data_IF_239713059039
#
_entry.id   IF_239713059039
#
_cell.length_a   1.000
_cell.length_b   1.000
_cell.length_c   1.000
_cell.angle_alpha   90.00
_cell.angle_beta   90.00
_cell.angle_gamma   90.00
#
_symmetry.space_group_name_H-M   'P 1'
#
loop_
_entity.id
_entity.type
_entity.pdbx_description
1 polymer ?
#
# COMPACT_ATOMS: atom_id res chain seq x y z
N UNK A 1 -14.76 -5.58 -4.14
CA UNK A 1 -15.46 -3.84 -4.06
C UNK A 1 -14.93 -3.20 -3.28
N UNK A 2 -14.56 -3.62 -2.07
CA UNK A 2 -15.03 -2.37 -1.29
C UNK A 2 -13.58 -1.46 -1.28
N UNK A 3 -12.68 -1.67 -2.30
CA UNK A 3 -11.41 -0.79 -2.32
C UNK A 3 -11.19 0.28 -3.09
N UNK A 4 -11.83 0.21 -4.61
CA UNK A 4 -12.01 1.24 -5.64
C UNK A 4 -12.82 1.94 -4.90
N UNK A 5 -13.54 1.85 -4.12
CA UNK A 5 -14.02 2.71 -3.30
C UNK A 5 -13.71 4.19 -2.95
N UNK A 6 -12.31 3.80 -2.05
CA UNK A 6 -11.29 4.85 -1.78
C UNK A 6 -11.12 5.83 -2.56
N UNK A 7 -10.72 4.91 -3.86
CA UNK A 7 -10.33 6.44 -5.41
C UNK A 7 -11.47 6.67 -5.71
N UNK A 8 -12.49 6.50 -5.54
CA UNK A 8 -13.80 6.48 -6.33
C UNK A 8 -13.66 8.29 -5.18
N UNK A 9 -14.10 7.48 -4.00
CA UNK A 9 -14.50 8.87 -3.04
C UNK A 9 -13.20 9.84 -2.80
N UNK A 10 -11.97 9.92 -2.89
CA UNK A 10 -10.89 11.07 -3.26
C UNK A 10 -11.03 11.87 -4.78
N UNK A 11 -11.47 10.86 -5.44
CA UNK A 11 -11.61 11.49 -7.16
C UNK A 11 -12.81 12.72 -6.77
N UNK A 12 -13.78 12.19 -6.42
CA UNK A 12 -15.31 12.98 -6.32
C UNK A 12 -15.34 13.68 -4.75
N UNK A 13 -14.36 13.62 -4.50
CA UNK A 13 -14.26 14.82 -3.21
C UNK A 13 -14.07 16.19 -3.35
N UNK A 14 -15.15 17.24 -3.04
CA UNK A 14 -14.53 19.08 -3.33
C UNK A 14 -13.38 18.96 -2.09
N UNK A 15 -13.13 18.32 -1.33
CA UNK A 15 -11.67 18.05 -0.77
C UNK A 15 -11.16 17.05 -1.07
N UNK A 16 -10.29 16.57 -1.66
CA UNK A 16 -9.61 15.51 -2.19
C UNK A 16 -8.71 15.08 -0.59
N UNK A 17 -7.99 16.10 -0.34
CA UNK A 17 -7.10 15.85 0.43
C UNK A 17 -7.83 15.56 2.14
N UNK A 18 -8.76 15.41 2.08
CA UNK A 18 -9.68 15.45 3.42
C UNK A 18 -9.83 13.84 3.51
N UNK A 19 -9.66 12.83 2.54
CA UNK A 19 -9.65 11.44 2.14
C UNK A 19 -8.38 10.63 2.48
N UNK A 20 -7.07 11.87 2.29
CA UNK A 20 -5.27 11.89 2.44
C UNK A 20 -4.87 10.07 3.22
N UNK A 21 -5.41 10.12 4.47
CA UNK A 21 -5.24 9.02 5.08
C UNK A 21 -6.27 7.82 5.04
N UNK A 22 -7.64 7.74 4.51
CA UNK A 22 -7.54 6.64 4.10
C UNK A 22 -6.79 6.13 2.72
N UNK A 23 -6.61 6.82 1.54
CA UNK A 23 -5.77 6.42 0.73
C UNK A 23 -4.66 5.89 1.24
N UNK A 24 -3.93 6.85 2.01
CA UNK A 24 -2.86 6.20 2.97
C UNK A 24 -2.84 4.61 2.90
N UNK A 25 -3.53 4.18 4.13
CA UNK A 25 -3.95 3.32 4.86
C UNK A 25 -4.15 2.29 3.73
N UNK A 26 -5.28 2.30 2.74
CA UNK A 26 -5.19 1.57 1.46
C UNK A 26 -3.84 1.57 0.33
N UNK A 27 -3.08 2.71 0.34
CA UNK A 27 -1.80 2.17 -0.23
C UNK A 27 -0.67 1.05 0.23
N UNK A 28 -1.03 1.56 1.46
CA UNK A 28 0.02 0.57 2.54
C UNK A 28 -0.61 -1.12 2.92
N UNK A 29 -1.58 -1.17 2.59
CA UNK A 29 -2.05 -2.13 2.34
C UNK A 29 -2.09 -3.11 0.85
N UNK A 30 -2.08 -2.47 -0.04
CA UNK A 30 -1.96 -2.91 -1.33
C UNK A 30 -0.26 -3.08 -1.66
N UNK A 31 0.40 -2.06 -0.75
CA UNK A 31 1.61 -2.79 -1.04
C UNK A 31 2.03 -3.73 -0.04
N UNK A 32 1.29 -3.95 1.46
CA UNK A 32 1.67 -5.03 2.14
C UNK A 32 0.78 -6.55 1.14
N UNK A 33 -0.06 -6.10 0.51
CA UNK A 33 -0.50 -7.56 0.31
C UNK A 33 0.10 -8.00 -0.96
N UNK A 34 0.68 -7.30 -1.89
CA UNK A 34 1.39 -7.18 -2.69
C UNK A 34 3.03 -7.95 -2.69
N UNK A 35 3.86 -7.58 -1.43
CA UNK A 35 4.66 -8.38 -0.59
C UNK A 35 4.86 -10.19 -0.08
N UNK A 36 3.37 -10.39 0.37
CA UNK A 36 2.93 -11.35 1.17
C UNK A 36 3.41 -12.68 0.41
N UNK A 37 2.91 -12.13 -0.54
CA UNK A 37 2.71 -13.99 -1.44
C UNK A 37 4.72 -13.92 -2.11
N UNK A 38 5.34 -13.24 -1.89
CA UNK A 38 6.68 -13.43 -2.49
C UNK A 38 7.53 -13.71 -1.05
N UNK A 39 7.69 -13.02 -0.26
CA UNK A 39 8.49 -13.50 1.32
C UNK A 39 7.57 -14.22 2.04
N UNK A 40 6.28 -14.43 2.11
CA UNK A 40 5.68 -15.57 3.26
C UNK A 40 4.89 -16.23 2.47
N UNK A 41 4.35 -16.26 1.51
CA UNK A 41 3.46 -17.36 1.05
C UNK A 41 5.07 -18.28 0.27
N UNK A 42 5.55 -17.79 -0.65
CA UNK A 42 6.73 -18.64 -1.74
C UNK A 42 7.64 -19.86 -0.50
N UNK A 43 8.37 -19.02 0.67
CA UNK A 43 8.95 -19.66 1.63
C UNK A 43 8.19 -20.77 2.44
N UNK A 44 6.86 -20.77 2.49
CA UNK A 44 5.80 -21.98 3.36
C UNK A 44 5.63 -22.78 2.19
N UNK A 45 4.90 -22.34 0.91
CA UNK A 45 5.10 -23.33 -0.16
C UNK A 45 6.18 -24.24 -0.63
N UNK A 46 7.28 -23.43 -0.48
CA UNK A 46 8.85 -24.56 -0.76
C UNK A 46 8.68 -25.31 0.53
N UNK A 47 8.12 -25.29 1.65
CA UNK A 47 8.50 -25.85 2.74
C UNK A 47 9.85 -25.31 3.56
N UNK A 48 10.32 -24.42 3.16
CA UNK A 48 11.12 -24.06 4.15
C UNK A 48 11.45 -23.91 5.52
N UNK A 49 12.52 -24.01 6.10
CA UNK A 49 12.74 -24.58 7.05
C UNK A 49 12.69 -22.89 8.26
N UNK A 50 11.94 -23.51 9.39
CA UNK A 50 11.44 -22.28 10.18
C UNK A 50 12.41 -21.16 10.77
N UNK A 51 13.94 -21.31 10.75
CA UNK A 51 14.55 -19.90 10.13
C UNK A 51 14.42 -19.10 8.97
N UNK A 52 13.82 -19.71 8.07
CA UNK A 52 14.00 -19.11 6.77
C UNK A 52 12.61 -18.32 6.74
N UNK A 53 11.29 -18.47 6.85
CA UNK A 53 10.27 -18.51 7.49
C UNK A 53 10.06 -17.03 8.14
N UNK A 54 11.00 -17.09 9.73
CA UNK A 54 11.21 -16.54 10.48
C UNK A 54 11.72 -14.91 10.17
N UNK A 55 13.16 -15.44 9.60
CA UNK A 55 13.71 -14.28 8.84
C UNK A 55 12.82 -13.50 8.21
N UNK A 56 12.38 -14.38 6.87
CA UNK A 56 11.43 -13.94 5.71
C UNK A 56 10.96 -12.51 6.50
N UNK A 57 9.92 -13.27 7.29
CA UNK A 57 8.65 -12.93 8.65
C UNK A 57 9.35 -11.05 8.87
N UNK A 58 10.31 -11.12 9.52
CA UNK A 58 11.12 -10.19 10.41
C UNK A 58 11.46 -9.35 9.26
N UNK A 59 12.13 -9.53 8.49
CA UNK A 59 12.70 -8.77 7.20
C UNK A 59 11.70 -7.83 6.83
N UNK A 60 10.25 -8.46 6.20
CA UNK A 60 9.12 -8.15 5.70
C UNK A 60 8.49 -6.80 6.58
N UNK A 61 8.57 -7.34 7.93
CA UNK A 61 7.93 -6.31 8.77
C UNK A 61 9.00 -4.93 8.85
N UNK A 62 10.17 -5.13 8.47
CA UNK A 62 11.23 -3.87 8.55
C UNK A 62 11.03 -3.40 7.33
N UNK A 63 10.78 -3.98 6.17
CA UNK A 63 10.68 -3.66 5.19
C UNK A 63 9.03 -2.44 4.81
N UNK A 64 8.12 -3.03 5.39
CA UNK A 64 7.13 -2.63 5.93
C UNK A 64 7.06 -1.48 6.63
N UNK A 65 8.10 -1.10 7.62
CA UNK A 65 7.87 -0.07 8.78
C UNK A 65 8.18 0.91 8.07
N UNK A 66 9.66 0.53 7.08
CA UNK A 66 9.72 1.81 5.96
C UNK A 66 9.28 2.59 5.02
N UNK A 67 8.39 1.39 4.50
CA UNK A 67 7.94 1.88 3.54
C UNK A 67 6.34 2.89 3.90
N UNK A 68 5.58 2.30 5.15
CA UNK A 68 4.33 2.98 5.63
C UNK A 68 5.13 4.82 6.13
N UNK A 69 6.31 4.56 6.78
CA UNK A 69 7.40 6.30 6.83
C UNK A 69 6.68 6.97 5.24
N UNK A 70 7.82 6.17 4.17
CA UNK A 70 8.02 6.54 3.03
C UNK A 70 6.38 7.08 2.29
N UNK A 71 5.20 6.18 2.12
CA UNK A 71 4.46 6.55 1.79
C UNK A 71 3.51 7.95 2.52
N UNK A 72 3.39 7.97 3.84
CA UNK A 72 2.79 8.82 5.00
C UNK A 72 3.74 10.05 4.26
N UNK A 73 4.54 10.27 4.16
CA UNK A 73 5.65 11.27 4.14
C UNK A 73 5.31 11.79 2.52
N UNK A 74 5.19 10.91 1.56
CA UNK A 74 4.56 11.40 0.08
C UNK A 74 3.59 11.33 0.09
N UNK A 75 2.11 10.90 0.53
CA UNK A 75 0.57 11.36 0.60
C UNK A 75 0.38 12.45 1.35
N UNK A 76 0.66 12.52 2.15
CA UNK A 76 0.62 13.38 3.34
C UNK A 76 0.84 14.72 3.05
N UNK A 77 1.95 15.15 2.16
CA UNK A 77 2.52 16.80 1.52
C UNK A 77 1.89 16.65 0.46
N UNK A 78 1.09 16.36 -0.35
CA UNK A 78 0.14 16.32 -1.56
C UNK A 78 -1.61 17.28 -1.13
N UNK A 79 -1.15 18.64 -2.26
CA UNK A 79 -2.23 19.13 -1.85
C UNK A 79 -3.54 18.15 -2.92
N UNK A 80 -4.62 19.20 -2.99
CA UNK A 80 -5.87 17.64 -4.17
C UNK A 80 -5.59 17.54 -5.79
N UNK A 81 -4.74 18.59 -6.30
CA UNK A 81 -4.46 18.25 -7.55
C UNK A 81 -3.42 17.21 -7.24
N UNK A 82 -2.48 17.09 -6.50
CA UNK A 82 -1.31 16.18 -6.57
C UNK A 82 -1.97 14.92 -6.27
N UNK A 83 -2.87 14.90 -5.52
CA UNK A 83 -3.47 13.41 -4.97
C UNK A 83 -4.51 13.29 -5.73
N UNK A 84 -5.12 13.69 -6.72
CA UNK A 84 -5.48 13.20 -7.70
C UNK A 84 -4.92 12.46 -8.95
N UNK A 85 -3.89 13.10 -9.06
CA UNK A 85 -3.07 12.59 -10.25
C UNK A 85 -2.31 11.27 -9.60
N UNK A 86 -2.08 11.65 -8.68
CA UNK A 86 -1.84 9.77 -7.65
C UNK A 86 -2.89 8.37 -8.15
N UNK A 87 -4.21 9.07 -7.56
CA UNK A 87 -5.13 8.23 -7.57
C UNK A 87 -5.63 7.62 -9.25
N UNK A 88 -5.35 8.71 -10.23
CA UNK A 88 -5.27 8.40 -11.73
C UNK A 88 -4.00 7.05 -12.20
N UNK A 89 -2.53 7.58 -11.07
CA UNK A 89 -1.72 6.74 -11.65
C UNK A 89 -1.90 5.12 -10.74
N UNK A 90 -2.66 5.20 -9.75
CA UNK A 90 -2.84 3.72 -9.42
C UNK A 90 -3.76 3.02 -10.35
N UNK A 91 -4.55 4.32 -10.25
CA UNK A 91 -6.00 3.25 -11.41
C UNK A 91 -5.03 2.55 -12.63
N UNK A 92 -4.65 3.24 -12.88
CA UNK A 92 -3.51 2.39 -14.24
C UNK A 92 -2.97 1.66 -13.91
N UNK A 93 -2.50 1.78 -12.75
CA UNK A 93 -1.31 0.22 -12.60
C UNK A 93 -2.20 -0.66 -12.20
N UNK A 94 -3.67 -0.77 -12.02
CA UNK A 94 -4.79 -1.80 -11.40
C UNK A 94 -5.68 -1.78 -12.21
N UNK A 95 -5.94 -1.85 -13.47
CA UNK A 95 -6.29 -2.08 -14.55
C UNK A 95 -5.78 -3.35 -15.45
#
# INVERSE_FOLDING_TARGET
>A
MKRLDVLVRVENADQPTAWCAELTEWVLELTGSGMDPYFLQSPKATKANLVVQQSAALGLSGVQKAMRTVIRNILGRMDDRRLLVCCGSIRRFMA
#
